data_IF_625125665392
#
_entry.id   IF_625125665392
#
_cell.length_a   1.000
_cell.length_b   1.000
_cell.length_c   1.000
_cell.angle_alpha   90.00
_cell.angle_beta   90.00
_cell.angle_gamma   90.00
#
_symmetry.space_group_name_H-M   'P 1'
#
loop_
_entity.id
_entity.type
_entity.pdbx_description
1 polymer ?
#
# COMPACT_ATOMS: atom_id res chain seq x y z
N UNK A 1 85.67 22.95 19.27
CA UNK A 1 85.48 24.50 19.46
C UNK A 1 84.45 24.22 18.05
N UNK A 2 83.11 24.76 18.13
CA UNK A 2 81.72 25.35 17.23
C UNK A 2 81.08 23.79 16.64
N UNK A 3 80.10 23.62 17.53
CA UNK A 3 78.86 23.34 17.26
C UNK A 3 77.76 23.76 18.06
N UNK A 4 77.64 25.02 18.65
CA UNK A 4 76.43 25.22 19.67
C UNK A 4 75.56 25.90 19.27
N UNK A 5 75.50 26.43 17.84
CA UNK A 5 74.21 27.37 17.22
C UNK A 5 73.43 27.49 16.28
N UNK A 6 73.28 25.64 16.16
CA UNK A 6 71.95 25.78 15.12
C UNK A 6 71.20 25.22 15.78
N UNK A 7 70.75 24.55 17.00
CA UNK A 7 69.57 23.99 18.22
C UNK A 7 68.77 25.07 18.37
N UNK A 8 69.21 26.30 18.42
CA UNK A 8 68.69 27.87 18.51
C UNK A 8 67.69 28.02 18.02
N UNK A 9 67.64 28.04 16.52
CA UNK A 9 66.64 28.57 15.60
C UNK A 9 65.76 27.33 14.93
N UNK A 10 65.97 26.06 15.61
CA UNK A 10 64.68 25.33 15.03
C UNK A 10 63.61 25.26 16.26
N UNK A 11 64.22 25.38 17.33
CA UNK A 11 63.09 25.38 18.58
C UNK A 11 62.25 27.15 18.74
N UNK A 12 62.36 27.81 18.01
CA UNK A 12 61.40 29.59 17.76
C UNK A 12 60.32 29.14 16.26
N UNK A 13 61.06 27.98 15.32
CA UNK A 13 59.75 28.07 14.01
C UNK A 13 59.03 26.69 14.64
N UNK A 14 59.06 25.83 15.36
CA UNK A 14 58.12 25.09 15.74
C UNK A 14 56.75 25.64 17.07
N UNK A 15 57.25 26.83 17.30
CA UNK A 15 55.87 27.61 18.28
C UNK A 15 55.26 28.01 17.79
N UNK A 16 55.61 28.71 16.30
CA UNK A 16 54.68 29.98 15.74
C UNK A 16 53.34 28.70 14.78
N UNK A 17 53.22 27.43 15.10
CA UNK A 17 52.72 27.29 14.03
C UNK A 17 51.30 26.17 14.82
N UNK A 18 51.43 26.50 15.81
CA UNK A 18 50.05 25.90 16.89
C UNK A 18 48.99 26.86 17.10
N UNK A 19 48.45 27.91 16.25
CA UNK A 19 47.40 28.76 16.51
C UNK A 19 46.70 29.05 15.69
N UNK A 20 45.99 28.41 14.83
CA UNK A 20 45.34 28.61 13.42
C UNK A 20 45.11 27.44 13.20
N UNK A 21 44.25 26.19 14.39
CA UNK A 21 43.39 25.06 14.10
C UNK A 21 41.66 25.98 15.12
N UNK A 22 41.18 27.12 14.63
CA UNK A 22 39.97 27.28 15.23
C UNK A 22 39.47 26.30 14.10
N UNK A 23 38.73 25.79 14.28
CA UNK A 23 37.88 24.45 14.36
C UNK A 23 36.32 25.16 14.36
N UNK A 24 36.35 25.93 13.78
CA UNK A 24 34.57 26.52 13.25
C UNK A 24 34.00 24.45 13.20
N UNK A 25 33.42 24.07 14.36
CA UNK A 25 32.43 23.35 14.63
C UNK A 25 31.46 24.13 14.02
N UNK A 26 31.33 24.42 12.84
CA UNK A 26 29.89 24.36 12.40
C UNK A 26 29.13 23.11 13.11
N UNK A 27 27.97 23.71 14.14
CA UNK A 27 26.96 22.86 14.35
C UNK A 27 26.39 22.80 13.20
N UNK A 28 26.44 21.24 12.27
CA UNK A 28 25.58 20.92 11.18
C UNK A 28 24.57 20.38 12.16
N UNK A 29 23.38 21.13 11.88
CA UNK A 29 22.31 20.98 12.67
C UNK A 29 21.99 20.06 11.64
N UNK A 30 22.01 18.48 11.69
CA UNK A 30 21.48 17.58 10.48
C UNK A 30 20.09 17.72 10.88
N UNK A 31 19.24 18.81 10.28
CA UNK A 31 18.66 18.93 9.86
C UNK A 31 17.64 17.40 9.11
N UNK A 32 17.06 16.73 9.31
CA UNK A 32 16.58 15.19 8.98
C UNK A 32 15.92 16.13 7.53
N UNK A 33 15.85 15.69 5.71
CA UNK A 33 15.02 15.77 5.20
C UNK A 33 13.72 15.71 4.93
N UNK A 34 13.04 16.51 5.12
CA UNK A 34 11.45 16.55 5.40
C UNK A 34 10.96 15.36 4.68
N UNK A 35 10.33 14.80 4.68
CA UNK A 35 9.83 13.28 3.78
C UNK A 35 8.18 13.49 3.88
N UNK A 36 7.58 12.23 2.82
CA UNK A 36 6.25 12.38 2.66
C UNK A 36 6.55 11.10 2.78
N UNK A 37 5.08 10.46 3.89
CA UNK A 37 5.04 9.23 4.28
C UNK A 37 3.53 8.68 4.19
N UNK A 38 3.57 7.77 3.65
CA UNK A 38 2.25 7.21 3.10
C UNK A 38 1.84 6.11 4.05
N UNK A 39 0.63 6.17 4.37
CA UNK A 39 0.70 4.76 6.09
C UNK A 39 -1.28 4.54 5.73
N UNK A 40 -1.47 2.95 5.52
CA UNK A 40 -2.79 2.40 5.56
C UNK A 40 -3.54 2.42 6.71
N UNK A 41 -4.99 2.77 6.43
CA UNK A 41 -5.77 2.92 7.59
C UNK A 41 -6.94 2.13 7.66
N UNK A 42 -7.12 1.10 8.51
CA UNK A 42 -8.42 0.62 8.00
C UNK A 42 -9.58 0.44 8.97
N UNK A 43 -10.21 1.10 8.39
CA UNK A 43 -11.48 1.26 9.29
C UNK A 43 -13.00 1.06 8.89
N UNK A 44 -13.22 -0.14 10.14
CA UNK A 44 -14.78 -0.89 9.53
C UNK A 44 -16.12 0.39 9.65
N UNK A 45 -15.56 1.41 10.74
CA UNK A 45 -16.66 2.53 10.60
C UNK A 45 -16.79 3.54 9.70
N UNK A 46 -15.88 3.59 8.70
CA UNK A 46 -16.00 4.18 7.56
C UNK A 46 -17.11 4.08 6.58
N UNK A 47 -17.93 4.80 6.16
CA UNK A 47 -18.83 4.61 4.63
C UNK A 47 -18.24 3.50 3.83
N UNK A 48 -18.80 2.37 3.47
CA UNK A 48 -18.49 1.87 2.19
C UNK A 48 -19.13 2.75 1.03
N UNK A 49 -17.75 2.59 0.36
CA UNK A 49 -17.62 3.94 -0.82
C UNK A 49 -17.60 2.45 -1.78
N UNK A 50 -17.59 3.22 -3.21
CA UNK A 50 -17.31 2.35 -4.21
C UNK A 50 -15.46 3.27 -5.03
N UNK A 51 -15.23 2.07 -5.68
CA UNK A 51 -13.66 3.19 -6.39
C UNK A 51 -13.64 4.34 -6.64
N UNK A 52 -14.57 5.20 -6.91
CA UNK A 52 -15.23 6.75 -7.30
C UNK A 52 -14.97 7.37 -6.02
N UNK A 53 -15.47 6.87 -4.63
CA UNK A 53 -15.43 7.90 -3.92
C UNK A 53 -16.93 7.59 -3.50
N UNK A 54 -17.79 6.85 -3.85
CA UNK A 54 -19.24 7.01 -4.15
C UNK A 54 -19.87 6.34 -2.90
N UNK A 55 -21.25 6.71 -1.85
CA UNK A 55 -21.38 5.72 -1.49
C UNK A 55 -22.09 4.78 -2.04
N UNK A 56 -21.96 3.47 -1.36
CA UNK A 56 -22.34 2.34 -1.75
C UNK A 56 -22.99 1.43 -1.00
N UNK A 57 -24.48 0.50 -1.25
CA UNK A 57 -25.05 -0.04 -0.95
C UNK A 57 -24.69 -1.40 -1.22
N UNK A 58 -25.14 -2.44 -0.17
CA UNK A 58 -25.17 -3.54 -0.13
C UNK A 58 -26.40 -4.07 -1.48
N UNK A 59 -26.31 -4.77 -2.64
CA UNK A 59 -27.39 -5.04 -3.09
C UNK A 59 -28.21 -5.68 -2.73
N UNK A 60 -29.64 -5.78 -3.37
CA UNK A 60 -31.04 -7.01 -2.48
C UNK A 60 -30.57 -8.46 -3.55
N UNK A 61 -30.46 -9.53 -1.95
CA UNK A 61 -29.81 -10.88 -2.47
C UNK A 61 -28.57 -11.20 -2.27
N UNK A 62 -27.98 -9.93 -1.65
CA UNK A 62 -26.64 -9.95 -0.70
C UNK A 62 -26.59 -9.95 0.29
N UNK A 63 -25.61 -10.62 1.35
CA UNK A 63 -25.32 -9.92 2.65
C UNK A 63 -23.51 -9.94 2.42
N UNK A 64 -22.93 -9.01 3.76
CA UNK A 64 -21.87 -9.20 3.70
C UNK A 64 -21.57 -8.71 5.07
N UNK A 65 -19.85 -8.67 5.57
CA UNK A 65 -19.31 -8.87 6.39
C UNK A 65 -18.23 -7.73 6.45
N UNK A 66 -18.05 -7.28 7.60
CA UNK A 66 -16.83 -6.62 7.79
C UNK A 66 -15.57 -7.21 8.22
N UNK A 67 -14.92 -8.11 7.83
CA UNK A 67 -12.91 -8.61 7.64
C UNK A 67 -12.29 -8.04 8.66
N UNK A 68 -11.63 -8.72 9.49
CA UNK A 68 -10.72 -8.72 10.25
C UNK A 68 -9.32 -8.21 9.14
N UNK A 69 -8.94 -7.36 8.69
CA UNK A 69 -7.67 -7.04 8.22
C UNK A 69 -6.62 -7.18 9.19
N UNK A 70 -5.68 -7.78 7.96
CA UNK A 70 -4.09 -7.57 9.00
C UNK A 70 -3.02 -7.07 7.59
N UNK A 71 -3.24 -7.07 6.58
CA UNK A 71 -2.09 -6.35 6.15
C UNK A 71 -2.72 -5.91 4.30
N UNK A 72 -2.14 -5.42 3.78
CA UNK A 72 -2.29 -4.61 2.45
C UNK A 72 -0.84 -4.42 1.41
N UNK A 73 -0.89 -4.06 0.26
CA UNK A 73 0.15 -4.20 -0.38
C UNK A 73 -0.14 -2.92 -2.06
N UNK A 74 0.14 -2.57 -2.13
CA UNK A 74 0.09 -1.70 -3.82
C UNK A 74 0.87 -1.46 -4.69
N UNK A 75 0.44 -1.58 -5.88
CA UNK A 75 1.21 -1.56 -7.12
C UNK A 75 1.83 -0.33 -7.84
N UNK A 76 0.61 0.46 -7.25
CA UNK A 76 0.91 2.19 -7.60
C UNK A 76 -0.01 3.33 -6.36
N UNK A 77 1.13 4.03 -6.70
CA UNK A 77 0.33 5.26 -6.03
C UNK A 77 0.90 7.37 -6.26
N UNK A 78 -0.38 7.77 -6.48
CA UNK A 78 0.16 9.01 -7.20
C UNK A 78 -0.91 10.20 -6.73
N UNK A 79 -0.11 11.68 -6.61
CA UNK A 79 -1.03 12.39 -5.99
C UNK A 79 -1.68 13.04 -7.15
N UNK A 80 -2.76 13.52 -7.41
CA UNK A 80 -2.99 13.94 -8.72
C UNK A 80 -4.21 15.21 -8.68
N UNK A 81 -3.86 16.27 -8.82
CA UNK A 81 -4.14 18.17 -8.66
C UNK A 81 -5.60 17.84 -8.84
N UNK A 82 -6.24 17.27 -9.64
CA UNK A 82 -7.93 17.11 -9.73
C UNK A 82 -8.23 16.42 -10.43
N UNK A 83 -9.75 15.79 -10.48
CA UNK A 83 -10.72 14.41 -10.86
C UNK A 83 -10.58 14.57 -12.24
N UNK A 84 -9.46 14.92 -12.97
CA UNK A 84 -9.81 15.28 -14.22
C UNK A 84 -8.44 14.70 -15.04
N UNK A 85 -7.49 14.75 -14.34
CA UNK A 85 -6.01 14.41 -14.73
C UNK A 85 -6.30 12.71 -14.67
N UNK A 86 -5.40 12.55 -15.70
CA UNK A 86 -5.80 11.14 -15.95
C UNK A 86 -5.00 10.18 -15.20
N UNK A 87 -4.74 8.97 -15.31
CA UNK A 87 -3.98 8.50 -14.16
C UNK A 87 -2.44 8.09 -14.98
N UNK A 88 -1.61 8.59 -13.98
CA UNK A 88 -0.25 8.57 -14.82
C UNK A 88 0.01 10.16 -15.25
N UNK A 89 -0.67 11.20 -15.03
CA UNK A 89 -0.65 12.52 -15.67
C UNK A 89 -0.18 13.49 -14.25
N UNK A 90 -0.56 12.62 -13.16
CA UNK A 90 0.46 13.35 -11.95
C UNK A 90 1.49 12.95 -11.16
N UNK A 91 1.66 13.40 -10.29
CA UNK A 91 2.76 12.97 -9.42
C UNK A 91 3.15 11.58 -8.97
N UNK A 92 3.62 10.90 -9.59
CA UNK A 92 3.82 9.52 -9.60
C UNK A 92 4.86 9.35 -8.54
N UNK A 93 4.27 8.25 -7.23
CA UNK A 93 5.34 8.21 -6.30
C UNK A 93 5.98 6.94 -5.92
N UNK A 94 4.75 6.01 -6.87
CA UNK A 94 5.37 4.52 -6.46
C UNK A 94 4.94 3.84 -7.74
N UNK A 95 5.72 3.06 -7.76
CA UNK A 95 5.45 1.73 -9.06
C UNK A 95 5.97 0.71 -8.54
N UNK A 96 5.17 -0.81 -8.17
CA UNK A 96 6.01 -1.98 -7.54
C UNK A 96 7.00 -1.98 -8.41
N UNK A 97 7.91 -3.03 -8.46
CA UNK A 97 8.75 -3.86 -9.53
C UNK A 97 7.72 -4.77 -10.12
N UNK A 98 8.12 -5.36 -11.27
CA UNK A 98 7.34 -5.93 -12.27
C UNK A 98 8.96 -6.90 -13.28
N UNK A 99 7.89 -8.22 -13.57
CA UNK A 99 8.89 -9.34 -13.66
C UNK A 99 7.93 -9.63 -14.93
N UNK A 100 8.50 -10.39 -16.12
CA UNK A 100 8.27 -11.07 -16.74
C UNK A 100 8.34 -12.53 -16.98
N UNK A 101 8.83 -13.06 -15.66
CA UNK A 101 9.21 -14.65 -15.05
C UNK A 101 8.33 -15.64 -15.29
N UNK A 102 6.96 -15.56 -15.21
CA UNK A 102 5.52 -16.11 -15.80
C UNK A 102 5.50 -16.19 -17.26
N UNK A 103 6.33 -15.58 -17.78
CA UNK A 103 5.87 -15.62 -19.38
C UNK A 103 5.92 -13.84 -20.03
N UNK A 104 4.61 -13.30 -19.10
CA UNK A 104 3.88 -12.12 -19.34
C UNK A 104 4.10 -11.09 -18.06
N UNK A 105 4.00 -9.76 -18.53
CA UNK A 105 4.11 -8.43 -17.51
C UNK A 105 3.38 -9.08 -16.85
N UNK A 106 4.04 -8.86 -14.90
CA UNK A 106 3.00 -9.14 -13.54
C UNK A 106 3.85 -8.52 -12.74
N UNK A 107 3.22 -7.60 -11.46
CA UNK A 107 3.76 -7.41 -10.25
C UNK A 107 4.69 -8.24 -9.76
N UNK A 108 5.54 -8.41 -9.18
CA UNK A 108 6.67 -9.52 -8.58
C UNK A 108 6.04 -9.28 -7.30
N UNK A 109 5.73 -10.21 -6.68
CA UNK A 109 5.16 -10.13 -5.65
C UNK A 109 5.91 -10.24 -4.48
N UNK A 110 7.27 -10.99 -4.81
CA UNK A 110 8.70 -11.71 -4.20
C UNK A 110 9.25 -9.81 -3.56
N UNK A 111 8.66 -9.23 -4.41
CA UNK A 111 8.99 -7.57 -3.73
C UNK A 111 8.26 -6.35 -3.54
N UNK A 112 6.70 -6.82 -2.95
CA UNK A 112 5.53 -6.31 -3.05
C UNK A 112 6.26 -5.98 -1.05
N UNK A 113 5.53 -4.66 -1.11
CA UNK A 113 5.60 -3.64 -0.22
C UNK A 113 4.54 -4.18 0.65
N UNK A 114 4.77 -4.92 1.78
CA UNK A 114 3.81 -5.65 2.22
C UNK A 114 3.71 -4.91 4.00
N UNK A 115 2.50 -4.03 4.86
CA UNK A 115 1.91 -3.60 5.39
C UNK A 115 1.04 -3.63 6.16
N UNK A 116 1.14 -3.28 7.65
CA UNK A 116 -0.24 -3.59 8.42
C UNK A 116 -0.64 -1.92 9.05
N UNK A 117 -1.56 -1.99 9.63
CA UNK A 117 -2.43 -0.58 9.60
C UNK A 117 -1.49 0.35 10.45
N UNK A 118 -1.49 1.46 9.99
CA UNK A 118 -0.65 2.29 10.38
C UNK A 118 1.61 2.57 10.15
N UNK A 119 1.56 1.37 9.36
CA UNK A 119 3.24 1.22 9.29
C UNK A 119 3.62 1.61 8.08
N UNK A 120 5.03 2.14 8.06
CA UNK A 120 5.03 3.14 6.81
C UNK A 120 5.02 2.17 5.23
N UNK A 121 4.46 2.39 4.47
CA UNK A 121 4.16 2.04 3.26
C UNK A 121 4.98 2.37 2.61
N UNK A 122 5.28 3.77 2.29
CA UNK A 122 5.92 4.97 1.49
C UNK A 122 6.77 5.72 1.92
N UNK A 123 7.95 6.10 1.92
CA UNK A 123 9.02 7.22 2.90
C UNK A 123 9.97 7.67 1.77
N UNK A 124 9.21 8.61 1.05
CA UNK A 124 10.62 8.88 0.32
C UNK A 124 10.63 11.05 0.53
N UNK A 125 12.01 11.58 0.26
CA UNK A 125 11.98 12.52 0.43
C UNK A 125 11.03 13.83 -0.41
N UNK A 126 10.86 14.76 0.34
CA UNK A 126 9.61 15.39 -0.06
C UNK A 126 10.25 16.49 -1.32
N UNK A 127 11.82 17.03 -1.25
CA UNK A 127 12.05 17.13 -2.92
C UNK A 127 12.40 16.52 -3.72
N UNK A 128 11.59 15.33 -3.79
CA UNK A 128 11.36 14.32 -5.03
C UNK A 128 9.99 14.00 -5.18
N UNK A 129 9.23 14.84 -4.82
CA UNK A 129 7.47 15.09 -5.02
C UNK A 129 7.38 16.15 -5.42
N UNK A 130 6.72 16.70 -6.73
CA UNK A 130 6.99 17.35 -7.76
C UNK A 130 6.10 18.27 -6.89
N UNK A 131 6.48 19.74 -6.75
CA UNK A 131 5.26 20.99 -6.05
C UNK A 131 4.21 21.12 -6.82
N UNK A 132 3.48 21.56 -5.91
CA UNK A 132 2.03 21.75 -6.51
C UNK A 132 0.99 21.34 -5.60
N UNK A 133 -0.43 21.69 -5.89
CA UNK A 133 -1.34 21.22 -4.91
C UNK A 133 -2.32 19.81 -5.42
N UNK A 134 -2.11 19.54 -4.76
CA UNK A 134 -2.81 17.86 -5.01
C UNK A 134 -4.62 17.97 -3.78
N UNK A 135 -5.37 17.33 -5.11
CA UNK A 135 -6.36 17.26 -4.56
C UNK A 135 -7.04 15.66 -4.02
N UNK A 136 -6.11 15.06 -5.04
CA UNK A 136 -6.78 13.65 -5.23
C UNK A 136 -5.54 12.72 -4.89
N UNK A 137 -5.81 11.40 -4.72
CA UNK A 137 -5.09 10.20 -4.15
C UNK A 137 -5.51 9.36 -5.16
N UNK A 138 -4.39 8.33 -6.00
CA UNK A 138 -5.07 7.20 -6.32
C UNK A 138 -3.94 6.31 -6.19
N UNK A 139 -4.53 4.70 -5.98
CA UNK A 139 -4.21 3.80 -5.30
C UNK A 139 -4.48 2.42 -6.22
N UNK A 140 -3.66 2.08 -6.77
CA UNK A 140 -3.85 0.59 -7.18
C UNK A 140 -3.66 -0.34 -6.77
N UNK A 141 -4.23 -1.43 -5.82
CA UNK A 141 -3.98 -2.35 -4.83
C UNK A 141 -3.59 -3.44 -5.47
N UNK A 142 -2.41 -4.22 -4.72
CA UNK A 142 -1.91 -5.54 -5.77
C UNK A 142 -2.16 -6.54 -4.61
N UNK A 143 -2.06 -6.66 -3.33
CA UNK A 143 -2.47 -7.76 -2.29
C UNK A 143 -3.07 -6.95 -1.28
N UNK A 144 -4.01 -8.02 -0.29
CA UNK A 144 -4.78 -7.77 0.96
C UNK A 144 -5.07 -9.04 1.44
N UNK A 145 -4.54 -9.43 2.93
CA UNK A 145 -4.81 -10.06 3.87
C UNK A 145 -5.91 -9.83 4.98
N UNK A 146 -6.89 -10.59 5.19
CA UNK A 146 -7.40 -10.84 5.99
C UNK A 146 -8.30 -11.77 6.88
N UNK A 147 -8.93 -11.99 7.78
CA UNK A 147 -9.84 -13.29 8.29
C UNK A 147 -10.86 -12.77 8.45
N UNK A 148 -12.08 -13.76 7.94
CA UNK A 148 -13.55 -13.84 7.69
C UNK A 148 -14.31 -14.73 8.62
N UNK A 149 -15.31 -14.58 8.81
CA UNK A 149 -16.58 -15.83 9.43
C UNK A 149 -17.00 -16.52 8.42
N UNK A 150 -16.89 -17.88 8.38
CA UNK A 150 -18.27 -18.65 7.47
C UNK A 150 -18.71 -19.64 7.95
N UNK A 151 -19.92 -20.57 7.84
CA UNK A 151 -20.33 -21.48 8.45
C UNK A 151 -20.49 -22.75 7.51
N UNK A 152 -20.21 -23.73 8.08
CA UNK A 152 -20.25 -24.81 7.16
C UNK A 152 -20.97 -26.16 8.38
N UNK A 153 -21.91 -26.58 7.94
CA UNK A 153 -22.82 -27.72 8.66
C UNK A 153 -23.34 -27.14 9.85
N UNK A 154 -23.86 -25.79 9.88
CA UNK A 154 -24.15 -25.79 11.30
C UNK A 154 -23.58 -24.89 12.02
N UNK A 155 -21.74 -24.36 12.03
CA UNK A 155 -21.26 -24.31 12.75
C UNK A 155 -20.35 -23.58 12.09
N UNK A 156 -19.88 -22.22 13.14
CA UNK A 156 -19.09 -20.99 12.41
C UNK A 156 -17.57 -21.15 12.73
N UNK A 157 -16.60 -20.80 11.78
CA UNK A 157 -15.50 -21.28 11.51
C UNK A 157 -14.46 -20.23 11.32
N UNK A 158 -13.77 -19.30 11.67
CA UNK A 158 -12.63 -18.11 11.30
C UNK A 158 -12.14 -19.00 9.76
N UNK A 159 -11.21 -17.55 9.09
CA UNK A 159 -10.38 -18.75 8.38
C UNK A 159 -10.22 -17.43 7.83
N UNK A 160 -8.62 -17.48 7.25
CA UNK A 160 -7.59 -16.19 6.98
C UNK A 160 -7.35 -16.04 5.42
N UNK A 161 -8.04 -14.67 4.68
CA UNK A 161 -8.14 -14.98 3.27
C UNK A 161 -6.56 -14.23 2.70
N UNK A 162 -5.90 -14.66 1.53
CA UNK A 162 -4.75 -13.69 0.95
C UNK A 162 -5.61 -13.65 -0.81
N UNK A 163 -5.77 -12.74 -0.58
CA UNK A 163 -6.52 -12.25 -2.00
C UNK A 163 -5.15 -10.93 -2.92
N UNK A 164 -5.58 -11.73 -4.40
CA UNK A 164 -4.63 -10.78 -4.86
C UNK A 164 -5.27 -10.32 -6.18
N UNK A 165 -5.06 -9.16 -5.80
CA UNK A 165 -6.26 -8.02 -7.00
C UNK A 165 -5.48 -7.11 -7.70
N UNK A 166 -3.77 -7.18 -7.75
CA UNK A 166 -3.73 -6.70 -9.15
C UNK A 166 -3.57 -7.10 -10.77
N UNK A 167 -3.48 -6.93 -11.31
CA UNK A 167 -3.62 -6.74 -12.93
C UNK A 167 -3.53 -8.27 -13.29
N UNK A 168 -2.03 -8.32 -12.72
CA UNK A 168 -1.20 -9.95 -13.01
C UNK A 168 -0.35 -9.96 -12.30
N UNK A 169 0.38 -11.01 -11.19
CA UNK A 169 0.72 -11.28 -10.40
C UNK A 169 1.62 -12.56 -10.26
N UNK A 170 2.94 -12.49 -10.45
CA UNK A 170 3.50 -13.28 -10.38
C UNK A 170 4.18 -13.99 -9.06
N UNK A 171 3.89 -15.15 -8.60
CA UNK A 171 4.13 -15.38 -6.94
C UNK A 171 4.36 -16.68 -7.17
N UNK A 172 6.06 -17.15 -6.42
CA UNK A 172 6.71 -17.61 -6.37
C UNK A 172 6.08 -18.28 -5.29
N UNK A 173 5.82 -17.73 -4.08
CA UNK A 173 5.37 -18.58 -2.78
C UNK A 173 4.70 -18.28 -2.30
N UNK A 174 3.66 -18.19 -1.15
CA UNK A 174 3.56 -17.41 0.11
C UNK A 174 2.63 -18.32 1.15
N UNK A 175 2.28 -17.72 2.06
CA UNK A 175 2.13 -18.63 3.61
C UNK A 175 0.70 -17.45 3.98
N UNK A 176 -0.10 -18.39 4.36
CA UNK A 176 -1.12 -17.82 5.38
C UNK A 176 -1.19 -18.84 6.63
N UNK A 177 -0.65 -18.27 7.76
CA UNK A 177 -0.23 -18.53 8.88
C UNK A 177 0.53 -19.96 8.81
N UNK A 178 0.46 -21.36 8.99
CA UNK A 178 1.11 -22.31 8.81
C UNK A 178 0.97 -22.96 7.78
N UNK A 179 0.23 -22.67 7.03
CA UNK A 179 0.30 -22.99 5.63
C UNK A 179 1.12 -22.43 4.30
N UNK A 180 1.80 -23.17 3.84
CA UNK A 180 2.30 -22.96 2.21
C UNK A 180 2.02 -23.25 1.52
N UNK A 181 2.14 -22.22 0.11
CA UNK A 181 1.53 -22.54 -1.08
C UNK A 181 2.73 -21.92 -2.08
N UNK A 182 3.12 -23.21 -2.49
CA UNK A 182 3.95 -23.06 -4.03
C UNK A 182 3.31 -23.06 -5.18
N UNK A 183 3.67 -21.56 -5.66
CA UNK A 183 2.79 -20.97 -6.80
C UNK A 183 3.12 -20.93 -7.91
N UNK A 184 4.35 -20.76 -7.74
CA UNK A 184 5.41 -20.43 -9.16
C UNK A 184 4.85 -19.89 -10.77
N UNK A 185 4.03 -19.23 -10.47
CA UNK A 185 3.41 -18.88 -11.79
C UNK A 185 2.41 -17.30 -11.63
N UNK A 186 2.21 -16.60 -13.03
CA UNK A 186 1.50 -15.78 -12.94
C UNK A 186 -0.21 -15.95 -12.63
N UNK A 187 -0.51 -15.17 -11.52
CA UNK A 187 -2.59 -14.97 -11.12
C UNK A 187 -2.59 -14.05 -11.85
N UNK A 188 -3.78 -13.77 -12.29
CA UNK A 188 -4.50 -13.21 -12.63
C UNK A 188 -5.06 -12.47 -11.21
N UNK A 189 -5.76 -11.07 -11.28
CA UNK A 189 -6.86 -10.74 -10.26
C UNK A 189 -7.59 -11.61 -10.19
N UNK A 190 -7.81 -11.38 -8.94
CA UNK A 190 -8.80 -12.17 -7.93
C UNK A 190 -8.54 -13.72 -7.35
N UNK A 191 -6.80 -14.21 -8.23
CA UNK A 191 -6.63 -15.27 -7.28
C UNK A 191 -6.81 -14.87 -5.66
N UNK A 192 -7.05 -15.94 -5.41
CA UNK A 192 -6.94 -16.34 -3.57
C UNK A 192 -6.58 -17.52 -3.09
N UNK A 193 -5.89 -17.62 -1.57
CA UNK A 193 -5.59 -18.50 -1.40
C UNK A 193 -6.47 -18.25 0.40
N UNK A 194 -6.75 -19.67 0.79
CA UNK A 194 -7.94 -19.21 2.39
C UNK A 194 -7.21 -20.66 3.06
N UNK A 195 -7.07 -20.51 4.33
CA UNK A 195 -6.24 -21.17 5.28
C UNK A 195 -7.54 -20.90 6.71
N UNK A 196 -7.77 -22.21 7.51
CA UNK A 196 -8.65 -22.28 8.59
C UNK A 196 -7.38 -21.78 9.68
N UNK A 197 -8.05 -21.08 10.62
CA UNK A 197 -7.06 -20.22 11.41
C UNK A 197 -6.91 -21.90 12.91
N UNK A 198 -7.78 -22.63 12.68
CA UNK A 198 -7.94 -23.55 13.90
C UNK A 198 -7.74 -24.95 13.32
N UNK A 199 -7.82 -25.19 12.50
CA UNK A 199 -7.72 -26.95 11.59
C UNK A 199 -6.65 -26.93 10.19
N UNK A 200 -5.96 -27.68 9.88
CA UNK A 200 -5.18 -28.15 8.75
C UNK A 200 -5.62 -28.15 7.81
N UNK A 201 -6.33 -26.94 7.62
CA UNK A 201 -7.09 -26.97 5.87
C UNK A 201 -6.83 -25.72 5.54
N UNK A 202 -6.15 -25.92 4.37
CA UNK A 202 -5.86 -24.66 3.42
C UNK A 202 -7.04 -24.72 1.62
N UNK A 203 -6.96 -24.07 1.02
CA UNK A 203 -7.09 -24.25 -0.76
C UNK A 203 -6.99 -22.87 -1.59
N UNK A 204 -7.12 -23.04 -2.41
CA UNK A 204 -6.60 -21.99 -3.67
C UNK A 204 -7.96 -21.58 -4.34
N UNK A 205 -8.03 -21.06 -5.44
CA UNK A 205 -8.80 -20.79 -6.30
C UNK A 205 -8.98 -19.12 -7.00
N UNK A 206 -9.22 -19.32 -8.45
CA UNK A 206 -9.72 -17.71 -8.81
C UNK A 206 -11.13 -17.65 -8.83
N UNK A 207 -11.37 -16.26 -8.38
CA UNK A 207 -12.73 -15.56 -8.44
C UNK A 207 -13.23 -16.03 -10.10
N UNK A 208 -14.27 -15.64 -10.19
CA UNK A 208 -15.30 -15.55 -11.47
C UNK A 208 -15.26 -14.04 -11.96
N UNK A 209 -14.79 -14.15 -13.23
CA UNK A 209 -14.83 -13.20 -13.46
C UNK A 209 -15.68 -11.79 -13.68
N UNK A 210 -15.05 -10.69 -13.15
CA UNK A 210 -16.33 -9.37 -12.84
C UNK A 210 -16.07 -9.89 -11.21
N UNK A 211 -15.77 -10.31 -10.78
CA UNK A 211 -16.28 -10.98 -9.28
C UNK A 211 -15.58 -9.53 -8.11
N UNK A 212 -14.32 -9.10 -8.99
CA UNK A 212 -13.29 -8.48 -7.89
C UNK A 212 -12.94 -7.08 -8.98
N UNK A 213 -12.86 -6.98 -10.08
CA UNK A 213 -12.36 -6.26 -11.04
C UNK A 213 -13.17 -4.54 -10.72
N UNK A 214 -12.56 -3.45 -10.24
CA UNK A 214 -12.80 -2.56 -10.97
C UNK A 214 -11.48 -2.31 -11.93
N UNK A 215 -12.23 -2.55 -13.38
CA UNK A 215 -11.61 -2.41 -14.69
C UNK A 215 -11.41 -0.91 -14.41
N UNK A 216 -9.86 -0.82 -14.78
CA UNK A 216 -9.23 0.70 -15.68
C UNK A 216 -9.53 1.34 -16.79
N UNK A 217 -10.87 2.47 -16.95
CA UNK A 217 -11.59 2.30 -17.95
C UNK A 217 -10.44 2.94 -19.01
N UNK A 218 -9.16 3.38 -18.55
CA UNK A 218 -8.24 4.35 -19.28
C UNK A 218 -7.33 3.76 -19.35
N UNK A 219 -6.65 2.67 -19.22
CA UNK A 219 -5.60 1.47 -19.33
C UNK A 219 -5.27 1.55 -20.96
N UNK A 220 -5.71 2.11 -21.88
CA UNK A 220 -5.12 2.43 -23.16
C UNK A 220 -4.34 3.80 -22.54
N UNK A 221 -4.55 4.61 -22.20
CA UNK A 221 -3.60 5.84 -21.76
C UNK A 221 -3.09 5.66 -20.32
N UNK A 222 -3.47 4.85 -19.28
CA UNK A 222 -2.40 5.13 -18.24
C UNK A 222 -1.15 3.89 -18.24
N UNK A 223 -0.19 4.45 -17.58
CA UNK A 223 0.65 3.33 -16.93
C UNK A 223 0.35 2.22 -16.04
N UNK A 224 -0.85 1.88 -15.88
CA UNK A 224 -1.99 0.61 -15.50
C UNK A 224 -2.32 0.22 -15.58
N UNK A 225 -2.28 -1.33 -15.44
CA UNK A 225 -2.55 -2.38 -17.29
C UNK A 225 -4.20 -2.09 -16.96
N UNK A 226 -4.99 -2.44 -17.96
CA UNK A 226 -6.66 -2.70 -17.14
C UNK A 226 -6.62 -4.07 -16.53
N UNK A 227 -7.89 -4.28 -15.72
CA UNK A 227 -7.85 -5.41 -14.35
C UNK A 227 -7.32 -4.63 -13.30
N UNK A 228 -6.33 -3.87 -12.98
CA UNK A 228 -6.02 -3.22 -11.70
C UNK A 228 -7.07 -2.84 -10.98
N UNK A 229 -6.92 -2.90 -9.62
CA UNK A 229 -7.82 -2.86 -8.26
C UNK A 229 -7.70 -1.05 -8.32
N UNK A 230 -7.97 -0.17 -9.27
CA UNK A 230 -7.78 1.14 -8.63
C UNK A 230 -8.63 1.72 -7.78
N UNK A 231 -8.34 2.32 -6.70
CA UNK A 231 -9.53 3.36 -5.85
C UNK A 231 -8.78 4.79 -5.82
N UNK A 232 -10.04 5.61 -5.70
CA UNK A 232 -9.50 7.05 -5.40
C UNK A 232 -10.09 7.77 -4.44
N UNK A 233 -9.53 8.96 -3.94
CA UNK A 233 -9.79 9.57 -2.70
C UNK A 233 -9.59 11.07 -3.10
N UNK A 234 -10.74 11.91 -2.34
CA UNK A 234 -10.32 13.45 -2.76
C UNK A 234 -9.81 13.55 -1.13
N UNK A 235 -8.96 14.51 -0.81
CA UNK A 235 -8.64 15.47 0.28
C UNK A 235 -9.39 16.43 0.60
N UNK A 236 -9.84 16.28 2.22
CA UNK A 236 -10.68 17.53 2.60
C UNK A 236 -9.98 18.85 2.54
N UNK A 237 -8.80 19.10 2.23
CA UNK A 237 -7.98 19.48 2.24
C UNK A 237 -7.36 19.57 1.01
N UNK A 238 -6.75 20.39 0.41
CA UNK A 238 -5.71 20.45 -0.72
C UNK A 238 -4.30 20.66 0.34
N UNK A 239 -3.51 19.32 0.18
CA UNK A 239 -2.38 19.05 0.18
C UNK A 239 -1.25 19.64 -0.71
N UNK A 240 -0.71 20.74 -0.86
CA UNK A 240 0.55 21.69 -1.09
C UNK A 240 1.69 21.26 -0.81
N UNK A 241 2.29 20.96 -1.79
CA UNK A 241 3.65 20.88 -1.40
C UNK A 241 4.55 21.40 -2.75
N UNK A 242 5.77 22.23 -1.56
CA UNK A 242 6.20 23.68 -2.46
C UNK A 242 7.32 23.39 -2.74
N UNK A 243 8.43 22.26 -2.23
CA UNK A 243 9.56 21.80 -2.07
C UNK A 243 10.88 22.70 -1.32
N UNK A 244 9.88 23.34 -0.40
CA UNK A 244 9.76 24.28 1.13
C UNK A 244 9.94 23.76 2.01
N UNK A 245 9.13 22.89 2.25
CA UNK A 245 8.84 21.93 3.68
C UNK A 245 10.19 21.83 4.58
N UNK A 246 9.40 22.19 5.92
CA UNK A 246 10.57 21.44 7.10
C UNK A 246 9.95 20.95 8.22
N UNK A 247 8.83 20.34 7.67
CA UNK A 247 8.00 18.45 8.57
C UNK A 247 7.92 18.21 7.64
N UNK A 248 7.99 16.72 8.02
CA UNK A 248 7.12 15.92 7.28
C UNK A 248 5.94 15.94 7.41
N UNK A 249 5.58 15.15 6.25
CA UNK A 249 3.56 15.32 5.36
C UNK A 249 3.84 13.80 5.51
N UNK A 250 2.52 13.43 6.14
CA UNK A 250 2.38 12.09 7.03
C UNK A 250 0.62 12.14 6.21
N UNK A 251 0.53 11.67 5.11
CA UNK A 251 -0.17 10.64 4.71
C UNK A 251 -1.03 9.71 4.82
N UNK A 252 -2.47 9.69 5.33
CA UNK A 252 -3.26 8.36 5.72
C UNK A 252 -4.09 7.87 4.73
N UNK A 253 -4.31 7.20 3.96
CA UNK A 253 -4.67 6.39 3.09
C UNK A 253 -5.84 5.45 4.04
N UNK A 254 -7.32 6.23 4.23
CA UNK A 254 -8.08 5.34 4.69
C UNK A 254 -9.26 4.84 4.29
N UNK A 255 -8.87 3.48 3.97
CA UNK A 255 -9.88 2.47 3.34
C UNK A 255 -10.89 2.19 3.98
N UNK A 256 -12.58 1.91 3.84
CA UNK A 256 -13.37 0.95 4.30
C UNK A 256 -13.19 0.12 4.54
N UNK A 257 -12.76 -0.81 4.98
CA UNK A 257 -12.72 -2.49 5.45
C UNK A 257 -15.04 -2.91 5.81
N UNK A 258 -15.54 -1.72 5.95
CA UNK A 258 -16.74 -1.67 6.37
C UNK A 258 -17.90 -3.11 5.43
N UNK A 259 -18.26 -3.78 5.66
CA UNK A 259 -18.78 -5.07 4.62
C UNK A 259 -17.98 -5.58 3.25
N UNK A 260 -17.19 -5.23 3.32
CA UNK A 260 -16.06 -4.86 2.52
C UNK A 260 -15.83 -7.06 1.52
N UNK A 261 -15.73 -7.66 2.59
CA UNK A 261 -16.56 -9.08 2.46
C UNK A 261 -17.77 -9.51 1.65
N UNK A 262 -18.47 -9.60 0.37
CA UNK A 262 -19.88 -9.12 -0.06
C UNK A 262 -20.01 -11.03 -0.57
N UNK A 263 -21.23 -11.57 -0.81
CA UNK A 263 -21.90 -12.71 -1.31
C UNK A 263 -23.00 -12.37 -1.72
N UNK A 264 -23.33 -13.36 -2.64
CA UNK A 264 -24.39 -13.38 -2.90
C UNK A 264 -25.62 -14.63 -1.67
N UNK A 265 -26.35 -14.09 -1.30
CA UNK A 265 -27.07 -14.15 -0.04
C UNK A 265 -28.25 -15.77 -0.60
N UNK A 266 -27.70 -16.76 -0.18
CA UNK A 266 -29.00 -17.82 -0.51
C UNK A 266 -29.95 -18.31 0.59
N UNK A 267 -29.43 -18.25 1.86
CA UNK A 267 -30.30 -18.33 3.01
C UNK A 267 -30.38 -16.73 4.19
N UNK A 268 -31.28 -16.05 4.23
CA UNK A 268 -31.19 -14.72 4.43
C UNK A 268 -30.85 -14.86 6.00
N UNK A 269 -29.83 -15.66 6.49
CA UNK A 269 -28.99 -14.77 7.86
C UNK A 269 -27.99 -14.64 8.04
N UNK A 270 -27.44 -13.44 7.08
CA UNK A 270 -25.94 -13.07 7.05
C UNK A 270 -24.96 -13.50 7.26
N UNK A 271 -24.79 -15.14 7.15
CA UNK A 271 -23.65 -15.81 7.67
C UNK A 271 -22.77 -16.42 6.04
N UNK A 272 -21.85 -16.36 6.11
CA UNK A 272 -21.47 -16.71 4.57
C UNK A 272 -21.20 -18.31 4.86
N UNK A 273 -21.97 -18.92 3.92
CA UNK A 273 -22.23 -20.69 4.10
C UNK A 273 -21.82 -21.12 2.66
N UNK A 274 -20.95 -21.11 2.11
CA UNK A 274 -20.01 -21.31 0.87
C UNK A 274 -20.67 -22.99 0.59
N UNK A 275 -20.90 -23.94 1.64
CA UNK A 275 -21.12 -25.41 1.33
C UNK A 275 -22.62 -25.30 0.13
N UNK A 276 -23.37 -24.48 0.77
CA UNK A 276 -24.73 -24.37 0.09
C UNK A 276 -24.93 -23.75 -1.54
N UNK A 277 -23.53 -23.27 -2.03
CA UNK A 277 -23.70 -22.56 -3.34
C UNK A 277 -23.89 -20.87 -2.86
N UNK A 278 -23.31 -20.12 -1.64
CA UNK A 278 -23.46 -18.80 -1.52
C UNK A 278 -21.77 -18.59 -2.06
N UNK A 279 -21.90 -17.94 -3.64
CA UNK A 279 -20.60 -17.45 -4.40
C UNK A 279 -20.47 -15.64 -3.59
N UNK A 280 -19.35 -15.55 -3.21
CA UNK A 280 -18.64 -14.05 -3.00
C UNK A 280 -18.40 -13.46 -4.61
N UNK A 281 -18.86 -12.59 -4.32
CA UNK A 281 -19.07 -11.39 -5.33
C UNK A 281 -18.43 -10.62 -5.44
N UNK A 282 -17.28 -9.90 -3.54
CA UNK A 282 -16.60 -9.20 -3.86
C UNK A 282 -15.19 -9.47 -2.13
N UNK A 283 -14.35 -8.95 -2.54
CA UNK A 283 -13.33 -9.54 -1.49
C UNK A 283 -12.87 -7.88 -1.35
N UNK A 284 -12.96 -7.18 -1.74
CA UNK A 284 -11.90 -5.95 -2.05
C UNK A 284 -12.49 -4.77 -0.88
N UNK A 285 -11.82 -3.94 -0.53
CA UNK A 285 -11.47 -3.02 0.20
C UNK A 285 -12.32 -2.10 -0.64
N UNK A 286 -13.33 -1.22 -0.14
CA UNK A 286 -14.20 -0.64 -0.62
C UNK A 286 -14.24 1.02 -0.29
N UNK A 287 -13.16 2.26 -1.39
CA UNK A 287 -13.39 3.85 -1.02
C UNK A 287 -11.70 3.64 -0.29
N UNK A 288 -11.86 5.24 -0.41
CA UNK A 288 -10.35 6.12 0.33
C UNK A 288 -10.61 7.21 0.58
N UNK A 289 -10.45 6.98 1.88
CA UNK A 289 -10.53 8.76 2.26
C UNK A 289 -8.97 9.39 2.38
N UNK A 290 -8.92 9.70 1.88
CA UNK A 290 -7.15 10.33 2.44
C UNK A 290 -7.05 11.52 3.11
N UNK A 291 -5.93 11.90 4.13
CA UNK A 291 -5.99 12.70 5.27
C UNK A 291 -4.35 13.08 4.92
N UNK A 292 -3.79 14.16 5.25
CA UNK A 292 -2.66 14.21 5.89
C UNK A 292 -2.29 15.02 7.23
N UNK A 293 -1.12 14.76 7.81
CA UNK A 293 -1.15 15.40 8.87
C UNK A 293 0.84 16.37 8.33
N UNK A 294 0.96 17.48 9.08
CA UNK A 294 2.46 17.57 8.96
C UNK A 294 3.14 17.51 10.69
N UNK A 295 4.03 16.82 10.67
CA UNK A 295 4.69 16.56 11.61
C UNK A 295 6.18 16.69 11.71
N UNK A 296 6.31 17.09 13.10
CA UNK A 296 8.31 17.29 13.10
C UNK A 296 9.16 15.84 13.23
#
# INVERSE_FOLDING_TARGET
MRTSGVYLLCAFLLLSLNLLFVSCSSDETNSEEPMLIVKFNFDGNQQRLNNLGQPAAIPAGHAAQTPDFHTISAHYFELAPDMYTQLGDGSVLYHAPETTQGGTNAIDFSQAKIVSEGETFLKIPLSQVASGNYNWVRVSLSYQNYSIKFRQAGVDYNGTLASFVGFNTYITSHSIGNNFFDVNANRLQGYWAFALDDYPYSSEGQAPAGATTVPNPLASTSPIPAGSCVVTGKFANELQITGNETKDVVVTLSLSINKSFEWQEITPDGKFEPSIGENVVDMGLRGLIPSFTREN
#
